data_IF_895012040153
#
_entry.id   IF_895012040153
#
_cell.length_a   1.000
_cell.length_b   1.000
_cell.length_c   1.000
_cell.angle_alpha   90.00
_cell.angle_beta   90.00
_cell.angle_gamma   90.00
#
_symmetry.space_group_name_H-M   'P 1'
#
loop_
_entity.id
_entity.type
_entity.pdbx_description
1 polymer ?
#
# COMPACT_ATOMS: atom_id res chain seq x y z
N UNK A 1 -65.26 55.34 -10.95
CA UNK A 1 -65.58 53.55 -11.03
C UNK A 1 -64.23 53.06 -11.83
N UNK A 2 -64.25 53.99 -13.32
CA UNK A 2 -62.89 53.43 -14.11
C UNK A 2 -61.51 52.87 -13.49
N UNK A 3 -61.16 53.80 -12.39
CA UNK A 3 -60.28 53.50 -11.72
C UNK A 3 -60.06 52.45 -11.27
N UNK A 4 -60.95 52.18 -10.71
CA UNK A 4 -61.75 50.86 -9.80
C UNK A 4 -61.27 49.16 -10.78
N UNK A 5 -61.62 49.77 -11.58
CA UNK A 5 -61.84 48.48 -12.56
C UNK A 5 -60.02 48.53 -12.91
N UNK A 6 -59.56 48.98 -13.41
CA UNK A 6 -58.37 48.89 -14.13
C UNK A 6 -57.18 48.59 -12.73
N UNK A 7 -57.52 49.17 -11.57
CA UNK A 7 -56.63 48.33 -10.37
C UNK A 7 -57.44 46.76 -10.17
N UNK A 8 -58.12 47.04 -10.41
CA UNK A 8 -58.63 45.17 -10.47
C UNK A 8 -58.44 43.97 -11.23
N UNK A 9 -58.16 44.54 -12.31
CA UNK A 9 -57.32 43.82 -13.97
C UNK A 9 -55.95 44.31 -13.32
N UNK A 10 -55.21 44.68 -12.87
CA UNK A 10 -53.72 44.52 -12.57
C UNK A 10 -53.26 43.58 -11.20
N UNK A 11 -54.60 43.80 -10.27
CA UNK A 11 -54.09 42.89 -8.85
C UNK A 11 -54.55 41.35 -9.70
N UNK A 12 -55.81 41.02 -10.82
CA UNK A 12 -55.67 39.58 -11.15
C UNK A 12 -54.32 39.41 -12.18
N UNK A 13 -54.04 40.47 -12.54
CA UNK A 13 -52.16 39.94 -13.19
C UNK A 13 -51.19 39.75 -12.69
N UNK A 14 -51.09 40.15 -11.42
CA UNK A 14 -49.95 39.77 -10.56
C UNK A 14 -50.29 38.29 -9.36
N UNK A 15 -51.49 38.16 -10.18
CA UNK A 15 -51.62 36.49 -9.31
C UNK A 15 -51.49 35.33 -10.18
N UNK A 16 -50.96 35.75 -10.86
CA UNK A 16 -50.89 34.70 -12.20
C UNK A 16 -49.27 33.90 -12.62
N UNK A 17 -48.29 34.99 -11.70
CA UNK A 17 -47.33 34.84 -12.07
C UNK A 17 -46.33 34.30 -10.31
N UNK A 18 -46.85 33.58 -9.68
CA UNK A 18 -46.46 32.73 -8.24
C UNK A 18 -45.89 31.77 -9.06
N UNK A 19 -44.94 31.82 -9.06
CA UNK A 19 -43.84 30.30 -9.24
C UNK A 19 -44.37 29.24 -7.77
N UNK A 20 -44.90 28.37 -8.39
CA UNK A 20 -45.09 26.87 -7.28
C UNK A 20 -43.82 27.33 -6.56
N UNK A 21 -43.58 27.08 -5.44
CA UNK A 21 -43.02 27.08 -4.10
C UNK A 21 -43.13 25.55 -3.69
N UNK A 22 -42.20 24.46 -4.61
CA UNK A 22 -42.11 23.28 -3.98
C UNK A 22 -41.43 23.49 -2.95
N UNK A 23 -41.51 24.02 -1.78
CA UNK A 23 -40.55 24.41 -0.66
C UNK A 23 -41.40 22.78 0.03
N UNK A 24 -41.57 21.35 -0.80
CA UNK A 24 -41.76 20.11 -0.14
C UNK A 24 -40.48 19.65 0.63
N UNK A 25 -40.68 19.32 1.70
CA UNK A 25 -40.02 18.79 2.69
C UNK A 25 -39.07 17.71 2.31
N UNK A 26 -37.87 17.80 1.67
CA UNK A 26 -37.02 16.81 1.07
C UNK A 26 -36.14 16.49 2.28
N UNK A 27 -36.34 15.77 3.03
CA UNK A 27 -35.56 14.97 3.77
C UNK A 27 -34.26 14.87 3.39
N UNK A 28 -33.05 15.44 4.06
CA UNK A 28 -31.78 15.21 2.70
C UNK A 28 -31.57 13.65 2.84
N UNK A 29 -31.52 13.35 1.80
CA UNK A 29 -31.51 11.72 1.53
C UNK A 29 -30.04 11.87 1.86
N UNK A 30 -29.89 10.66 2.71
CA UNK A 30 -28.36 10.17 3.89
C UNK A 30 -28.16 8.86 3.10
N UNK A 31 -26.78 8.86 2.66
CA UNK A 31 -26.05 7.95 2.52
C UNK A 31 -26.12 6.80 3.00
N UNK A 32 -26.98 5.54 2.78
CA UNK A 32 -26.96 4.10 4.16
C UNK A 32 -25.42 4.02 4.44
N UNK A 33 -24.70 4.14 3.48
CA UNK A 33 -23.16 3.50 3.48
C UNK A 33 -21.98 4.59 4.78
N UNK A 34 -22.80 5.92 4.69
CA UNK A 34 -21.93 6.65 5.70
C UNK A 34 -22.73 8.13 6.07
N UNK A 35 -24.04 8.15 5.99
CA UNK A 35 -25.06 8.88 6.49
C UNK A 35 -24.52 10.68 5.88
N UNK A 36 -23.77 10.51 5.25
CA UNK A 36 -23.40 12.37 4.28
C UNK A 36 -24.69 12.35 3.49
N UNK A 37 -25.00 13.50 3.82
CA UNK A 37 -26.16 13.83 3.24
C UNK A 37 -25.98 13.96 1.67
N UNK A 38 -26.66 13.46 0.50
CA UNK A 38 -26.85 13.65 -1.13
C UNK A 38 -27.58 14.73 -1.06
N UNK A 39 -26.63 15.96 -2.40
CA UNK A 39 -27.65 16.62 -2.97
C UNK A 39 -27.41 16.13 -3.86
N UNK A 40 -28.17 15.81 -5.08
CA UNK A 40 -28.15 15.79 -6.08
C UNK A 40 -28.53 16.73 -6.98
N UNK A 41 -27.82 17.65 -7.49
CA UNK A 41 -28.10 18.69 -8.56
C UNK A 41 -28.29 17.90 -9.82
N UNK A 42 -30.05 17.83 -10.46
CA UNK A 42 -30.07 17.79 -11.61
C UNK A 42 -29.65 18.38 -12.99
N UNK A 43 -29.03 20.27 -12.69
CA UNK A 43 -28.97 21.29 -13.50
C UNK A 43 -27.34 21.31 -14.50
N UNK A 44 -27.51 19.51 -13.75
CA UNK A 44 -25.71 19.52 -14.97
C UNK A 44 -25.88 19.12 -16.94
N UNK A 45 -25.68 20.20 -17.28
CA UNK A 45 -25.87 20.30 -19.10
C UNK A 45 -25.04 19.18 -19.34
N UNK A 46 -24.49 17.98 -20.49
CA UNK A 46 -23.88 17.07 -20.65
C UNK A 46 -22.52 17.57 -21.43
N UNK A 47 -21.59 18.79 -21.25
CA UNK A 47 -20.41 18.97 -21.31
C UNK A 47 -19.54 19.51 -19.98
N UNK A 48 -18.81 18.46 -19.45
CA UNK A 48 -18.02 18.51 -18.47
C UNK A 48 -17.88 17.24 -17.47
N UNK A 49 -16.78 15.95 -17.95
CA UNK A 49 -16.66 15.07 -17.49
C UNK A 49 -15.16 15.73 -16.55
N UNK A 50 -15.80 16.80 -15.28
CA UNK A 50 -14.88 16.91 -14.04
C UNK A 50 -14.92 16.07 -13.39
N UNK A 51 -13.48 15.23 -12.94
CA UNK A 51 -13.17 14.83 -12.03
C UNK A 51 -13.74 13.93 -11.18
N UNK A 52 -14.02 12.35 -11.20
CA UNK A 52 -14.62 11.54 -10.83
C UNK A 52 -13.46 11.66 -9.58
N UNK A 53 -13.64 11.63 -8.23
CA UNK A 53 -13.00 12.01 -6.71
C UNK A 53 -12.83 10.49 -6.62
N UNK A 54 -11.01 10.21 -7.24
CA UNK A 54 -10.64 9.07 -6.88
C UNK A 54 -10.91 8.55 -5.76
N UNK A 55 -11.53 7.58 -5.39
CA UNK A 55 -12.15 7.17 -4.35
C UNK A 55 -10.94 6.97 -3.24
N UNK A 56 -10.65 7.53 -2.32
CA UNK A 56 -9.43 7.88 -1.33
C UNK A 56 -9.28 6.17 -0.90
N UNK A 57 -8.01 5.68 -1.46
CA UNK A 57 -7.99 3.83 -1.22
C UNK A 57 -7.60 3.73 0.62
N UNK A 58 -8.81 2.94 1.49
CA UNK A 58 -8.79 3.17 2.50
C UNK A 58 -7.44 2.50 3.29
N UNK A 59 -6.51 3.39 3.84
CA UNK A 59 -5.51 3.44 4.50
C UNK A 59 -5.83 2.55 5.84
N UNK A 60 -4.53 1.56 5.71
CA UNK A 60 -5.41 0.73 6.72
C UNK A 60 -4.86 1.42 8.41
N UNK A 61 -3.71 2.27 8.00
CA UNK A 61 -4.01 3.49 9.26
C UNK A 61 -5.18 4.23 9.81
N UNK A 62 -6.04 4.32 8.98
CA UNK A 62 -7.52 5.06 9.48
C UNK A 62 -8.21 3.66 10.07
N UNK A 63 -8.16 2.56 9.68
CA UNK A 63 -9.08 1.49 10.48
C UNK A 63 -8.79 1.09 11.69
N UNK A 64 -7.27 1.64 12.42
CA UNK A 64 -6.26 1.27 13.50
C UNK A 64 -6.27 2.22 14.28
N UNK A 65 -6.66 2.04 15.74
CA UNK A 65 -6.62 3.18 16.81
C UNK A 65 -5.31 3.34 16.94
N UNK A 66 -4.70 3.98 16.25
CA UNK A 66 -3.49 4.71 16.76
C UNK A 66 -2.73 5.14 18.14
N UNK A 67 -3.46 5.30 19.25
CA UNK A 67 -3.81 5.67 20.42
C UNK A 67 -3.30 4.29 20.88
N UNK A 68 -4.21 3.36 21.08
CA UNK A 68 -4.12 1.59 21.34
C UNK A 68 -2.57 0.98 20.61
N UNK A 69 -1.98 1.37 19.56
CA UNK A 69 -1.32 0.82 18.89
C UNK A 69 -0.19 -0.07 19.61
N UNK A 70 -0.76 -1.71 19.26
CA UNK A 70 0.38 -2.60 20.47
C UNK A 70 1.12 -2.99 18.32
N UNK A 71 2.42 -2.63 18.51
CA UNK A 71 3.02 -3.85 17.38
C UNK A 71 3.10 -5.50 17.61
N UNK A 72 2.87 -6.14 16.51
CA UNK A 72 3.71 -6.79 16.57
C UNK A 72 5.17 -7.71 16.72
N UNK A 73 5.18 -9.26 17.33
CA UNK A 73 6.85 -9.46 17.27
C UNK A 73 7.49 -9.54 15.93
N UNK A 74 7.11 -9.20 14.48
CA UNK A 74 7.75 -9.22 13.77
C UNK A 74 8.35 -7.14 13.32
N UNK A 75 7.04 -6.42 13.69
CA UNK A 75 7.01 -5.18 13.64
C UNK A 75 8.43 -4.84 14.71
N UNK A 76 8.36 -5.64 16.04
CA UNK A 76 9.68 -5.47 16.92
C UNK A 76 10.63 -5.80 16.35
N UNK A 77 10.79 -6.77 15.64
CA UNK A 77 12.15 -7.36 15.81
C UNK A 77 12.83 -6.72 14.32
N UNK A 78 12.22 -6.30 13.60
CA UNK A 78 12.83 -5.62 12.21
C UNK A 78 13.11 -4.31 12.60
N UNK A 79 12.42 -3.31 13.73
CA UNK A 79 12.90 -2.44 14.16
C UNK A 79 13.97 -2.42 15.02
N UNK A 80 14.08 -3.34 15.72
CA UNK A 80 15.03 -3.30 16.68
C UNK A 80 16.98 -4.21 15.74
N UNK A 81 16.55 -4.80 14.93
CA UNK A 81 17.52 -5.09 13.45
C UNK A 81 17.79 -4.04 13.18
N UNK A 82 17.00 -2.72 12.78
CA UNK A 82 17.22 -1.82 11.87
C UNK A 82 17.78 -0.91 12.70
N UNK A 83 17.44 -0.39 13.99
CA UNK A 83 18.32 0.07 15.37
C UNK A 83 19.41 -0.52 15.29
N UNK A 84 19.59 -1.26 15.35
CA UNK A 84 21.23 -2.03 15.52
C UNK A 84 21.99 -1.96 14.40
N UNK A 85 21.69 -2.02 13.13
CA UNK A 85 22.44 -1.71 11.86
C UNK A 85 22.73 -0.01 11.70
N UNK A 86 21.82 0.48 12.43
CA UNK A 86 21.51 2.43 11.94
C UNK A 86 23.03 2.51 13.37
N UNK A 87 23.44 2.18 14.00
CA UNK A 87 24.50 2.86 14.57
C UNK A 87 25.50 2.59 13.67
N UNK A 88 25.80 2.43 12.80
CA UNK A 88 26.60 2.75 11.44
C UNK A 88 25.36 3.37 10.36
N UNK A 89 25.89 4.91 10.07
CA UNK A 89 25.32 5.82 9.29
C UNK A 89 25.04 5.49 7.91
N UNK A 90 26.20 4.28 7.32
CA UNK A 90 26.26 4.15 6.15
C UNK A 90 25.60 2.64 5.73
N UNK A 91 24.83 1.92 7.19
CA UNK A 91 24.01 1.10 6.40
C UNK A 91 22.77 1.43 6.30
N UNK A 92 22.31 0.96 4.98
CA UNK A 92 20.91 0.92 4.52
C UNK A 92 20.65 -0.28 4.24
N UNK A 93 19.00 -0.34 4.71
CA UNK A 93 18.30 -1.85 4.58
C UNK A 93 17.35 -1.62 3.42
N UNK A 94 16.98 -2.50 2.40
CA UNK A 94 15.50 -2.89 1.64
C UNK A 94 15.17 -3.85 2.67
N UNK A 95 13.96 -3.20 3.03
CA UNK A 95 12.44 -3.99 3.30
C UNK A 95 11.30 -4.45 2.40
N UNK A 96 11.67 -6.08 2.05
CA UNK A 96 10.30 -6.70 1.41
C UNK A 96 9.17 -7.28 2.15
N UNK A 97 7.86 -7.06 1.84
CA UNK A 97 6.54 -7.75 2.21
C UNK A 97 6.15 -7.76 0.87
N UNK A 98 5.12 -8.39 0.57
CA UNK A 98 4.19 -9.23 0.02
C UNK A 98 2.45 -8.44 0.45
N UNK A 99 2.71 -7.53 1.43
CA UNK A 99 1.40 -6.81 2.05
C UNK A 99 1.81 -5.86 2.49
N UNK A 100 1.47 -4.81 1.43
CA UNK A 100 1.33 -3.37 0.90
C UNK A 100 0.68 -2.97 2.87
N UNK A 101 -0.19 -2.80 3.17
CA UNK A 101 -0.32 -3.10 4.49
C UNK A 101 0.53 -3.21 5.51
N UNK A 102 1.41 -4.35 5.46
CA UNK A 102 2.11 -4.32 6.54
C UNK A 102 3.64 -3.09 6.19
N UNK A 103 3.73 -2.55 4.96
CA UNK A 103 4.44 -1.84 4.83
C UNK A 103 4.25 -0.36 5.25
N UNK A 104 2.67 0.01 5.46
CA UNK A 104 2.22 0.82 5.99
C UNK A 104 2.56 0.99 7.66
N UNK A 105 2.03 -0.38 7.97
CA UNK A 105 2.43 -0.55 9.51
C UNK A 105 3.59 0.14 10.14
N UNK A 106 4.87 -1.30 9.44
CA UNK A 106 6.32 -0.33 9.85
C UNK A 106 6.20 0.91 9.42
N UNK A 107 5.89 1.43 8.45
CA UNK A 107 6.66 3.50 8.30
C UNK A 107 5.91 4.22 9.34
N UNK A 108 4.65 3.76 9.99
CA UNK A 108 4.03 4.70 10.79
C UNK A 108 4.88 3.76 12.24
N UNK A 109 4.78 2.71 12.23
CA UNK A 109 5.54 2.38 14.13
C UNK A 109 7.56 2.72 13.76
N UNK A 110 7.93 3.13 12.94
CA UNK A 110 9.46 3.45 12.67
C UNK A 110 9.18 5.07 13.10
N UNK A 111 8.14 5.51 12.43
CA UNK A 111 7.84 7.07 12.80
C UNK A 111 7.30 7.63 13.62
N UNK A 112 6.18 6.57 14.56
CA UNK A 112 5.61 7.45 15.70
C UNK A 112 6.55 6.76 17.24
N UNK A 113 7.90 6.27 17.42
CA UNK A 113 8.76 5.81 17.58
C UNK A 113 9.13 6.71 18.53
N UNK A 114 10.00 6.77 19.92
CA UNK A 114 10.61 7.59 20.21
C UNK A 114 12.41 7.33 19.87
N UNK A 115 12.80 7.06 18.68
CA UNK A 115 13.88 7.30 17.96
C UNK A 115 13.24 6.77 16.53
N UNK A 116 13.15 7.94 15.93
CA UNK A 116 12.17 8.07 14.94
C UNK A 116 13.40 8.02 13.42
N UNK A 117 13.20 6.54 12.62
CA UNK A 117 13.90 6.21 11.75
C UNK A 117 13.42 6.72 10.45
N UNK A 118 14.03 7.50 9.80
CA UNK A 118 13.37 8.05 8.14
C UNK A 118 13.16 6.74 6.97
N UNK A 119 12.61 6.72 6.78
CA UNK A 119 12.36 5.21 5.64
C UNK A 119 11.22 6.08 4.56
N UNK A 120 11.74 5.18 3.20
CA UNK A 120 10.68 5.99 2.19
C UNK A 120 10.13 4.48 2.07
N UNK A 121 9.21 4.51 0.95
CA UNK A 121 8.10 3.27 0.48
C UNK A 121 8.29 3.26 -1.16
N UNK A 122 8.31 2.12 -1.24
CA UNK A 122 7.60 2.04 -3.31
C UNK A 122 6.93 1.06 -3.09
N UNK A 123 5.96 1.38 -3.76
CA UNK A 123 4.60 0.14 -4.20
C UNK A 123 4.30 0.03 -5.74
N UNK A 124 3.88 -0.47 -6.30
CA UNK A 124 3.61 -0.55 -7.77
C UNK A 124 2.46 0.36 -8.30
N UNK A 125 1.59 0.49 -7.04
CA UNK A 125 0.13 1.71 -7.47
C UNK A 125 1.09 3.21 -7.41
N UNK A 126 2.72 3.65 -6.97
CA UNK A 126 2.98 5.15 -7.16
C UNK A 126 3.30 5.49 -8.45
N UNK A 127 3.03 6.67 -8.83
CA UNK A 127 3.11 7.25 -10.12
C UNK A 127 4.86 6.95 -10.43
N UNK A 128 5.24 7.04 -11.54
CA UNK A 128 6.61 7.30 -11.61
C UNK A 128 7.56 8.41 -11.08
N UNK A 129 7.03 9.43 -11.20
CA UNK A 129 7.85 10.65 -10.23
C UNK A 129 8.15 10.32 -8.59
N UNK A 130 7.28 9.90 -8.31
CA UNK A 130 6.77 9.32 -7.06
C UNK A 130 8.10 8.40 -6.92
N UNK A 131 8.07 7.46 -7.52
CA UNK A 131 9.17 6.45 -6.94
C UNK A 131 10.28 7.02 -7.05
N UNK A 132 11.19 8.03 -8.28
CA UNK A 132 11.97 8.39 -8.56
C UNK A 132 12.51 9.44 -7.78
N UNK A 133 11.34 10.07 -6.43
CA UNK A 133 11.89 10.60 -5.31
C UNK A 133 12.44 9.99 -4.73
N UNK A 134 11.62 8.84 -3.91
CA UNK A 134 11.68 7.89 -3.17
C UNK A 134 13.12 6.85 -3.45
N UNK A 135 13.47 6.57 -4.78
CA UNK A 135 14.84 6.15 -5.31
C UNK A 135 15.82 6.71 -5.01
N UNK A 136 15.87 8.25 -5.47
CA UNK A 136 16.71 9.52 -4.82
C UNK A 136 17.07 9.68 -3.53
N UNK A 137 15.84 9.86 -2.75
CA UNK A 137 16.48 10.49 -1.66
C UNK A 137 16.89 8.76 -0.82
N UNK A 138 16.17 7.94 -1.27
CA UNK A 138 17.21 6.82 -0.76
C UNK A 138 18.43 6.29 -0.91
N UNK A 139 19.05 6.64 -2.28
CA UNK A 139 20.00 6.89 -2.46
C UNK A 139 21.09 7.34 -1.86
N UNK A 140 20.40 8.89 -2.40
CA UNK A 140 21.79 10.07 -2.12
C UNK A 140 21.81 10.89 -0.51
N UNK A 141 20.22 10.19 0.18
CA UNK A 141 20.28 11.23 1.83
C UNK A 141 20.96 10.55 2.92
N UNK A 142 21.82 10.28 3.44
CA UNK A 142 22.40 9.67 4.35
C UNK A 142 21.59 9.24 5.38
N UNK A 143 20.45 10.06 6.00
CA UNK A 143 19.33 9.67 7.37
C UNK A 143 18.42 8.97 6.86
N UNK A 144 18.26 8.74 5.72
CA UNK A 144 17.30 7.87 4.82
C UNK A 144 17.80 6.41 5.21
N UNK A 145 17.23 5.64 6.32
CA UNK A 145 18.06 4.12 6.78
C UNK A 145 17.37 3.20 6.05
N UNK A 146 15.91 3.37 5.52
CA UNK A 146 15.24 1.92 4.92
C UNK A 146 14.75 2.52 3.54
N UNK A 147 14.59 1.56 2.71
CA UNK A 147 13.39 1.59 1.83
C UNK A 147 12.59 0.31 1.55
N UNK A 148 10.84 0.39 1.67
CA UNK A 148 10.30 -0.48 2.41
C UNK A 148 9.37 -0.99 0.51
N UNK A 149 9.57 -1.88 0.15
CA UNK A 149 9.39 -2.22 -1.30
C UNK A 149 7.83 -3.57 -1.05
N UNK A 150 7.13 -3.25 -1.96
CA UNK A 150 6.03 -3.95 -2.31
C UNK A 150 6.80 -5.37 -3.35
N UNK A 151 6.76 -6.97 -3.00
CA UNK A 151 7.46 -7.98 -3.24
C UNK A 151 6.90 -7.75 -4.86
N UNK A 152 5.51 -7.65 -5.05
CA UNK A 152 5.53 -7.20 -6.72
C UNK A 152 6.12 -5.64 -7.50
N UNK A 153 6.14 -5.02 -6.76
CA UNK A 153 7.08 -3.79 -7.19
C UNK A 153 8.14 -3.79 -7.39
N UNK A 154 9.26 -4.76 -6.79
CA UNK A 154 10.55 -5.36 -7.12
C UNK A 154 11.04 -5.87 -8.27
N UNK A 155 10.25 -6.49 -9.50
CA UNK A 155 10.01 -6.77 -10.39
C UNK A 155 11.00 -5.95 -11.93
N UNK A 156 10.31 -4.87 -10.98
CA UNK A 156 10.72 -3.46 -11.86
C UNK A 156 11.95 -2.97 -12.52
N UNK A 157 12.95 -3.76 -12.26
CA UNK A 157 14.52 -3.21 -12.63
C UNK A 157 15.05 -2.28 -11.67
N UNK A 158 14.20 -1.62 -10.73
CA UNK A 158 15.00 -1.26 -9.49
C UNK A 158 16.29 -1.13 -9.13
N UNK A 159 17.16 -0.03 -9.35
CA UNK A 159 18.47 0.60 -8.47
C UNK A 159 18.20 0.11 -7.24
N UNK A 160 19.06 -0.60 -6.07
CA UNK A 160 18.86 -0.87 -4.90
C UNK A 160 20.44 -0.89 -4.57
N UNK A 161 21.43 -0.83 -4.49
CA UNK A 161 22.89 -1.14 -4.51
C UNK A 161 23.31 0.63 -3.46
N UNK A 162 22.29 1.28 -3.05
CA UNK A 162 22.91 2.01 -1.91
C UNK A 162 22.33 1.42 -0.73
N UNK A 163 21.46 -0.17 -0.72
CA UNK A 163 21.31 -0.95 0.51
C UNK A 163 22.54 -2.08 0.50
N UNK A 164 22.93 -2.33 2.15
CA UNK A 164 23.75 -3.64 2.04
C UNK A 164 23.17 -4.68 3.01
N UNK A 165 21.77 -4.49 3.49
CA UNK A 165 21.10 -5.21 4.16
C UNK A 165 19.65 -5.25 3.66
N UNK A 166 19.20 -6.77 3.26
CA UNK A 166 17.82 -6.96 2.68
C UNK A 166 17.34 -7.82 4.18
N UNK A 167 15.90 -7.07 4.72
CA UNK A 167 14.76 -7.65 5.21
C UNK A 167 13.80 -8.41 4.44
N UNK A 168 13.52 -9.98 4.45
CA UNK A 168 12.19 -10.60 4.38
C UNK A 168 11.70 -10.27 5.51
N UNK A 169 10.16 -9.76 5.17
CA UNK A 169 9.47 -9.81 6.27
C UNK A 169 8.28 -10.47 6.35
N UNK A 170 8.29 -11.28 5.29
CA UNK A 170 7.26 -12.16 5.21
C UNK A 170 7.82 -13.26 3.64
N UNK A 171 7.80 -14.29 4.23
CA UNK A 171 8.34 -15.69 3.02
C UNK A 171 7.47 -15.70 2.28
N UNK A 172 7.83 -15.77 0.90
CA UNK A 172 7.15 -16.10 -0.18
C UNK A 172 7.17 -17.50 -0.68
N UNK A 173 5.94 -18.19 -1.16
CA UNK A 173 6.22 -19.45 -1.73
C UNK A 173 7.29 -19.19 -3.07
N UNK A 174 7.16 -18.20 -3.58
CA UNK A 174 8.43 -18.96 -4.80
C UNK A 174 9.60 -18.19 -4.78
N UNK A 175 10.34 -19.31 -4.38
CA UNK A 175 11.76 -18.87 -3.82
C UNK A 175 12.60 -18.23 -5.34
N UNK A 176 12.28 -17.69 -6.18
CA UNK A 176 13.08 -17.41 -7.30
C UNK A 176 12.65 -15.64 -7.15
N UNK A 177 11.76 -15.37 -6.99
CA UNK A 177 11.64 -14.01 -6.86
C UNK A 177 11.81 -13.35 -5.47
N UNK A 178 12.15 -14.19 -4.41
CA UNK A 178 13.17 -13.76 -2.98
C UNK A 178 14.41 -13.50 -3.83
N UNK A 179 15.38 -14.30 -3.98
CA UNK A 179 16.54 -14.38 -5.46
C UNK A 179 16.69 -13.01 -6.27
N UNK A 180 15.84 -13.05 -6.54
CA UNK A 180 15.65 -11.87 -8.02
C UNK A 180 15.75 -10.55 -7.00
N UNK A 181 14.98 -10.09 -5.67
CA UNK A 181 15.02 -9.58 -5.17
C UNK A 181 15.90 -8.86 -4.01
N UNK A 182 16.64 -9.92 -3.79
CA UNK A 182 17.95 -9.28 -3.06
C UNK A 182 19.18 -9.57 -4.26
N UNK A 183 18.78 -10.04 -5.34
CA UNK A 183 20.22 -9.40 -6.55
C UNK A 183 19.51 -8.24 -6.62
N UNK A 184 18.67 -7.77 -6.66
CA UNK A 184 18.74 -5.98 -7.27
C UNK A 184 19.52 -5.09 -6.53
N UNK A 185 20.17 -5.45 -4.55
CA UNK A 185 20.87 -5.41 -3.67
C UNK A 185 22.52 -5.93 -4.35
N UNK A 186 22.75 -6.86 -4.65
CA UNK A 186 23.80 -7.27 -5.05
C UNK A 186 24.40 -7.43 -6.43
N UNK A 187 23.60 -6.48 -7.29
CA UNK A 187 24.25 -5.98 -8.16
C UNK A 187 25.36 -5.28 -8.86
N UNK A 188 26.11 -5.18 -9.72
CA UNK A 188 27.60 -4.72 -10.36
C UNK A 188 27.31 -3.03 -10.16
N UNK A 189 28.13 -2.83 -8.94
CA UNK A 189 28.33 -1.27 -8.27
C UNK A 189 28.36 -1.11 -6.95
N UNK A 190 27.80 -2.55 -6.50
CA UNK A 190 27.94 -2.56 -4.73
C UNK A 190 29.22 -3.14 -4.47
N UNK A 191 29.81 -2.43 -3.31
CA UNK A 191 31.40 -2.65 -3.21
C UNK A 191 31.31 -3.17 -1.44
N UNK A 192 30.21 -3.17 -0.76
CA UNK A 192 30.02 -3.35 0.43
C UNK A 192 29.08 -5.24 0.24
N UNK A 193 29.18 -5.69 1.62
CA UNK A 193 28.76 -7.24 1.52
C UNK A 193 27.28 -7.04 1.80
N UNK A 194 26.54 -7.80 0.96
CA UNK A 194 25.39 -7.66 1.39
C UNK A 194 24.12 -8.58 2.01
N UNK A 195 23.95 -8.49 3.04
CA UNK A 195 23.18 -9.39 3.77
C UNK A 195 22.02 -9.48 3.86
N UNK A 196 21.33 -10.88 3.66
CA UNK A 196 19.85 -11.49 3.59
C UNK A 196 19.30 -11.50 4.68
N UNK A 197 18.33 -11.37 5.31
CA UNK A 197 17.48 -11.59 7.08
C UNK A 197 15.82 -12.22 6.86
N UNK A 198 16.14 -13.61 7.01
CA UNK A 198 14.00 -13.71 6.80
C UNK A 198 13.80 -13.49 8.24
N UNK A 199 12.61 -12.74 8.19
CA UNK A 199 11.82 -12.73 9.67
C UNK A 199 10.59 -13.75 9.76
N UNK A 200 11.32 -14.90 10.31
CA UNK A 200 10.23 -16.05 10.21
C UNK A 200 9.75 -16.22 11.45
N UNK A 201 8.47 -16.14 11.67
CA UNK A 201 7.71 -16.92 12.95
C UNK A 201 7.41 -18.22 13.97
N UNK A 202 8.18 -18.77 14.61
CA UNK A 202 8.50 -19.95 14.35
C UNK A 202 7.00 -20.77 14.99
N UNK A 203 6.77 -21.97 14.83
CA UNK A 203 5.66 -22.78 14.99
C UNK A 203 4.65 -22.17 14.21
N UNK A 204 4.38 -21.54 13.26
CA UNK A 204 3.87 -21.30 12.08
C UNK A 204 3.82 -21.40 10.86
N UNK A 205 2.76 -21.02 9.99
CA UNK A 205 2.79 -21.38 8.46
C UNK A 205 3.99 -20.77 7.89
N UNK A 206 4.48 -19.71 8.35
CA UNK A 206 5.82 -18.90 7.69
C UNK A 206 6.78 -20.04 7.55
N UNK A 207 7.07 -21.13 8.89
CA UNK A 207 8.38 -22.10 8.51
C UNK A 207 8.03 -23.45 7.33
N UNK A 208 6.34 -23.80 7.36
CA UNK A 208 5.89 -24.76 6.03
C UNK A 208 6.27 -24.09 4.92
N UNK A 209 6.06 -22.63 4.09
CA UNK A 209 6.12 -21.84 3.59
C UNK A 209 8.17 -22.09 3.18
N UNK A 210 8.63 -21.89 4.13
CA UNK A 210 10.04 -22.31 4.37
C UNK A 210 10.09 -23.72 3.83
N UNK A 211 9.85 -24.52 4.11
CA UNK A 211 9.78 -25.96 3.61
C UNK A 211 9.54 -26.19 2.44
N UNK A 212 8.49 -25.49 1.86
CA UNK A 212 8.04 -25.63 0.53
C UNK A 212 9.30 -25.02 -0.04
N UNK A 213 9.79 -24.12 0.38
CA UNK A 213 10.76 -23.04 -0.91
C UNK A 213 11.87 -23.95 -0.92
N UNK A 214 12.24 -24.84 0.43
CA UNK A 214 13.11 -25.66 -0.01
C UNK A 214 13.05 -27.13 -0.81
N UNK A 215 11.79 -27.34 -0.83
CA UNK A 215 11.00 -28.86 -1.72
C UNK A 215 11.04 -28.23 -3.21
N UNK A 216 10.55 -27.00 -3.59
CA UNK A 216 10.65 -26.26 -5.08
C UNK A 216 12.33 -26.25 -5.63
N UNK A 217 12.90 -26.14 -4.88
CA UNK A 217 14.86 -25.44 -5.12
C UNK A 217 14.96 -26.83 -5.47
N UNK A 218 14.87 -28.09 -4.48
CA UNK A 218 15.32 -29.29 -4.49
C UNK A 218 14.96 -30.25 -6.09
N UNK A 219 13.36 -29.85 -6.19
CA UNK A 219 12.86 -30.30 -7.63
C UNK A 219 13.74 -30.04 -8.89
N UNK A 220 14.00 -28.18 -8.44
CA UNK A 220 14.33 -27.76 -9.89
C UNK A 220 16.32 -27.89 -9.68
N UNK A 221 16.72 -28.50 -9.08
CA UNK A 221 17.71 -28.61 -8.81
C UNK A 221 18.09 -30.32 -9.86
N UNK A 222 17.09 -30.88 -9.68
CA UNK A 222 16.91 -32.67 -9.73
C UNK A 222 16.71 -32.27 -11.10
N UNK A 223 16.22 -31.28 -12.12
CA UNK A 223 15.59 -31.58 -13.67
C UNK A 223 16.50 -30.37 -14.12
N UNK A 224 17.39 -31.08 -15.02
CA UNK A 224 17.52 -30.69 -15.81
C UNK A 224 17.25 -30.00 -16.98
N UNK A 225 15.63 -30.28 -17.30
CA UNK A 225 14.71 -29.44 -18.43
C UNK A 225 14.05 -28.49 -17.42
N UNK A 226 14.23 -27.22 -17.97
CA UNK A 226 13.78 -25.85 -18.41
C UNK A 226 12.42 -25.41 -18.06
N UNK A 227 11.62 -26.15 -16.83
CA UNK A 227 10.35 -26.12 -16.57
C UNK A 227 10.20 -24.60 -15.11
N UNK A 228 11.40 -24.09 -15.41
CA UNK A 228 11.24 -22.49 -14.58
C UNK A 228 8.75 -22.27 -14.30
N UNK A 229 8.50 -22.53 -15.11
CA UNK A 229 6.99 -22.69 -14.48
C UNK A 229 6.22 -23.18 -13.34
N UNK A 230 6.89 -24.29 -12.90
CA UNK A 230 6.57 -25.22 -12.10
C UNK A 230 6.91 -24.10 -10.78
N UNK A 231 7.90 -23.26 -10.86
CA UNK A 231 8.17 -22.77 -9.12
C UNK A 231 6.68 -21.09 -9.23
N UNK A 232 6.54 -21.33 -10.22
CA UNK A 232 5.32 -20.31 -10.15
C UNK A 232 4.28 -20.50 -9.97
N UNK A 233 3.69 -21.69 -10.05
CA UNK A 233 2.58 -21.83 -9.10
C UNK A 233 2.63 -23.37 -7.82
N UNK A 234 1.16 -22.76 -7.33
CA UNK A 234 1.26 -23.47 -5.76
C UNK A 234 0.14 -24.73 -6.57
N UNK A 235 0.69 -26.14 -6.13
CA UNK A 235 -0.38 -27.15 -6.47
C UNK A 235 -0.97 -27.16 -5.62
N UNK A 236 -2.08 -28.40 -5.53
CA UNK A 236 -3.10 -28.69 -4.61
C UNK A 236 -2.60 -29.21 -2.91
N UNK A 237 -1.78 -30.20 -3.32
CA UNK A 237 -1.22 -30.60 -2.46
C UNK A 237 0.01 -29.45 -1.91
N UNK A 238 0.71 -28.90 -2.17
CA UNK A 238 1.33 -27.96 -1.33
C UNK A 238 0.25 -26.71 -0.85
N UNK A 239 -1.26 -26.46 -1.26
CA UNK A 239 -1.52 -25.81 -0.55
C UNK A 239 -2.72 -26.42 0.54
N UNK A 240 -2.71 -27.66 0.36
CA UNK A 240 -2.95 -28.80 1.50
C UNK A 240 -1.53 -29.06 2.95
N UNK A 241 -0.60 -28.58 2.25
CA UNK A 241 0.28 -29.25 3.14
C UNK A 241 0.93 -27.78 3.97
N UNK A 242 0.56 -26.65 3.67
CA UNK A 242 0.69 -25.42 4.05
C UNK A 242 -0.41 -25.35 5.64
N UNK A 243 -1.36 -26.33 5.75
CA UNK A 243 -2.61 -26.00 6.43
C UNK A 243 -2.25 -27.29 7.42
N UNK A 244 -1.95 -28.28 7.04
CA UNK A 244 -2.09 -29.27 7.48
C UNK A 244 -2.10 -29.44 9.00
N UNK A 245 -2.64 -29.55 10.19
CA UNK A 245 -2.42 -29.57 11.79
C UNK A 245 -1.47 -30.17 11.99
#
# INVERSE_FOLDING_TARGET
>A
QQQQQQQQQQQQQQQQQQPLNLEDDMLPLRCPACQAALALDLRVNASGFEKRKRAKKKSILRQIDLQNFRPSSKLKAVREELEELRKDKRNKAVIFSQFTRMLDLLLHYFASSSTPLKCVRLTGDMPRAARDLNLKAFNEDPETAAILISLRAGGEGLNLQAANHVFIVDPWWNPAAELQAIDRTHRIGQTRQVFATRFIVSDSIEERIMELQRKKQLIVSGTIDGEDSAMMQLSQEDLAFLFTR
#
